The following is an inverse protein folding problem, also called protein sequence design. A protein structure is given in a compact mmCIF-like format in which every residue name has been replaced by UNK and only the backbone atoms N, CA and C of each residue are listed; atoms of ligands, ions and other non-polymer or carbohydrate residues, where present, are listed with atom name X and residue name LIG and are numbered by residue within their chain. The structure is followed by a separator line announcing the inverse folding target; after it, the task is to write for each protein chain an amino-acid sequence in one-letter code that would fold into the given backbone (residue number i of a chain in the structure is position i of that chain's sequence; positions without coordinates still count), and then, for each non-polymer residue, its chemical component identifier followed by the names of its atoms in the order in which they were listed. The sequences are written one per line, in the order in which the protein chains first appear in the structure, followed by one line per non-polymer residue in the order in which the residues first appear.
data_IF_829474857906
#
_entry.id   IF_829474857906
#
_cell.length_a   1.000
_cell.length_b   1.000
_cell.length_c   1.000
_cell.angle_alpha   90.00
_cell.angle_beta   90.00
_cell.angle_gamma   90.00
#
_symmetry.space_group_name_H-M   'P 1'
#
loop_
_entity.id
_entity.type
_entity.pdbx_description
1 polymer ?
#
# COMPACT_ATOMS: atom_id res chain seq x y z
N UNK A 1 27.52 14.49 16.97
CA UNK A 1 26.73 14.54 15.98
C UNK A 1 26.79 15.36 14.70
N UNK A 2 26.15 15.36 13.71
CA UNK A 2 26.46 16.14 12.90
C UNK A 2 26.38 17.62 12.87
N UNK A 3 27.21 18.41 13.28
CA UNK A 3 26.69 19.38 13.00
C UNK A 3 26.10 20.74 12.24
N UNK A 4 25.66 20.03 10.80
CA UNK A 4 25.02 20.77 9.94
C UNK A 4 24.15 19.77 9.53
N UNK A 5 22.33 20.78 9.47
CA UNK A 5 21.57 19.75 8.47
C UNK A 5 22.17 19.99 7.39
N UNK A 6 21.40 18.92 6.61
CA UNK A 6 21.62 18.98 4.98
C UNK A 6 20.55 19.85 4.49
N UNK A 7 20.95 20.70 3.98
CA UNK A 7 19.71 21.92 3.18
C UNK A 7 19.48 21.69 1.90
N UNK A 8 19.91 20.39 1.33
CA UNK A 8 19.65 20.22 -0.17
C UNK A 8 17.89 19.98 -0.15
N UNK A 9 17.56 20.91 -0.59
CA UNK A 9 16.10 20.52 -0.95
C UNK A 9 15.79 19.36 -1.86
N UNK A 10 15.48 18.09 -1.45
CA UNK A 10 15.45 17.52 -2.29
C UNK A 10 13.48 17.15 -3.43
N UNK A 11 13.48 18.82 -4.02
CA UNK A 11 12.21 18.16 -4.30
C UNK A 11 10.94 17.96 -3.53
N UNK A 12 10.37 17.02 -4.40
CA UNK A 12 8.98 16.60 -3.86
C UNK A 12 9.38 15.02 -2.76
N UNK A 13 8.41 14.50 -1.59
CA UNK A 13 8.64 13.21 -0.96
C UNK A 13 9.01 11.97 -2.56
N UNK A 14 8.56 12.16 -3.70
CA UNK A 14 8.83 11.34 -4.44
C UNK A 14 10.45 11.29 -5.14
N UNK A 15 10.39 12.29 -5.41
CA UNK A 15 12.07 13.10 -5.70
C UNK A 15 12.98 12.60 -4.53
N UNK A 16 12.76 12.29 -3.42
CA UNK A 16 13.61 12.34 -2.38
C UNK A 16 13.89 10.33 -2.34
N UNK A 17 13.04 10.01 -2.30
CA UNK A 17 12.66 8.42 -2.97
C UNK A 17 13.08 7.87 -3.99
N UNK A 18 13.02 8.70 -4.98
CA UNK A 18 14.08 8.40 -6.40
C UNK A 18 15.48 8.74 -6.26
N UNK A 19 15.66 9.54 -5.68
CA UNK A 19 17.44 9.92 -5.52
C UNK A 19 17.67 8.15 -3.91
N UNK A 20 17.14 8.36 -3.17
CA UNK A 20 17.45 7.25 -2.39
C UNK A 20 17.58 5.65 -2.88
N UNK A 21 16.67 5.78 -3.70
CA UNK A 21 16.89 4.13 -4.43
C UNK A 21 17.78 3.73 -5.08
N UNK A 22 18.29 5.32 -6.28
CA UNK A 22 19.53 4.82 -7.12
C UNK A 22 20.62 5.22 -6.23
N UNK A 23 20.86 5.67 -4.92
CA UNK A 23 22.34 5.92 -4.13
C UNK A 23 22.18 4.56 -2.99
N UNK A 24 21.32 4.29 -2.89
CA UNK A 24 21.23 3.10 -1.59
C UNK A 24 20.46 1.97 -2.36
N UNK A 25 20.55 2.07 -3.26
CA UNK A 25 20.04 0.66 -3.96
C UNK A 25 20.08 -0.84 -3.19
N UNK A 26 20.74 -0.82 -3.20
CA UNK A 26 21.39 -2.20 -2.27
C UNK A 26 21.19 -2.42 -0.56
N UNK A 27 20.96 -1.08 -0.29
CA UNK A 27 20.56 -1.35 0.96
C UNK A 27 19.20 -1.45 1.53
N UNK A 28 18.75 -2.02 2.83
CA UNK A 28 17.62 -2.68 3.39
C UNK A 28 17.18 -1.35 3.83
N UNK A 29 15.96 -1.01 2.95
CA UNK A 29 14.86 -0.22 3.70
C UNK A 29 14.06 -0.36 4.55
N UNK A 30 13.23 -1.26 4.23
CA UNK A 30 12.82 -2.25 5.25
C UNK A 30 12.67 -3.96 5.78
N UNK A 31 12.41 -3.93 6.82
CA UNK A 31 12.32 -5.42 7.13
C UNK A 31 11.07 -5.97 8.06
N UNK A 32 10.53 -6.54 7.45
CA UNK A 32 9.02 -7.45 8.03
C UNK A 32 9.13 -9.21 8.32
N UNK A 33 8.96 -9.60 9.52
CA UNK A 33 9.27 -11.14 9.81
C UNK A 33 10.53 -11.14 9.51
N UNK A 34 11.59 -10.95 9.85
CA UNK A 34 12.76 -11.26 9.05
C UNK A 34 13.03 -11.43 7.75
N UNK A 35 12.63 -10.73 7.08
CA UNK A 35 12.51 -10.69 5.53
C UNK A 35 12.86 -9.20 5.23
N UNK A 36 13.81 -8.93 4.83
CA UNK A 36 14.25 -7.03 4.44
C UNK A 36 14.13 -7.01 2.65
N UNK A 37 13.70 -6.14 2.38
CA UNK A 37 13.75 -5.40 1.20
C UNK A 37 14.70 -4.23 1.01
N UNK A 38 15.22 -4.19 0.20
CA UNK A 38 16.08 -3.32 -0.66
C UNK A 38 15.07 -2.37 -0.92
N UNK A 39 16.21 -0.89 -0.92
CA UNK A 39 15.77 0.23 -1.43
C UNK A 39 15.40 0.18 -3.14
N UNK A 40 15.92 -0.99 -3.94
CA UNK A 40 15.63 -1.34 -4.99
C UNK A 40 14.65 -2.20 -5.71
N UNK A 41 14.13 -2.92 -4.70
CA UNK A 41 13.15 -4.05 -4.31
C UNK A 41 11.92 -3.53 -4.03
N UNK A 42 11.88 -2.28 -3.40
CA UNK A 42 10.65 -1.64 -2.73
C UNK A 42 10.82 -0.82 -4.12
N UNK A 43 11.24 0.00 -4.63
CA UNK A 43 11.45 0.63 -5.78
C UNK A 43 10.17 0.17 -6.99
N UNK A 44 10.97 -1.09 -7.24
CA UNK A 44 10.22 -1.93 -8.55
C UNK A 44 8.64 -2.51 -7.78
N UNK A 45 8.61 -2.33 -7.09
CA UNK A 45 6.62 -2.50 -6.23
C UNK A 45 5.61 -1.29 -6.31
N UNK A 46 6.80 -0.27 -6.12
CA UNK A 46 6.17 0.89 -6.05
C UNK A 46 6.05 1.59 -7.39
N UNK A 47 6.83 1.27 -8.15
CA UNK A 47 6.76 1.36 -9.82
C UNK A 47 5.09 0.73 -10.03
N UNK A 48 5.30 -0.97 -9.74
CA UNK A 48 4.51 -1.39 -10.11
C UNK A 48 2.88 -1.01 -9.53
N UNK A 49 2.77 -0.83 -8.45
CA UNK A 49 1.59 0.13 -7.81
C UNK A 49 0.94 1.44 -8.56
N UNK A 50 2.28 2.21 -9.18
CA UNK A 50 2.00 3.44 -9.83
C UNK A 50 1.57 3.04 -11.07
N UNK A 51 2.20 2.28 -11.78
CA UNK A 51 1.52 1.91 -13.27
C UNK A 51 -0.03 1.10 -12.70
N UNK A 52 -0.52 0.56 -12.27
CA UNK A 52 -1.37 -0.03 -12.26
C UNK A 52 -2.60 0.84 -11.59
N UNK A 53 -2.18 2.05 -10.78
CA UNK A 53 -3.05 3.23 -10.15
C UNK A 53 -3.50 4.25 -11.65
N UNK A 54 -2.04 4.16 -11.95
CA UNK A 54 -2.65 5.06 -13.28
C UNK A 54 -3.44 4.13 -14.54
N UNK A 55 -2.96 2.76 -14.67
CA UNK A 55 -3.68 2.29 -15.42
C UNK A 55 -5.55 2.15 -15.28
N UNK A 56 -5.37 2.39 -13.75
CA UNK A 56 -7.32 2.35 -13.12
C UNK A 56 -7.54 3.41 -13.52
N UNK A 57 -7.08 4.73 -14.18
CA UNK A 57 -7.23 5.91 -14.81
C UNK A 57 -7.10 7.13 -13.21
N UNK A 58 -6.44 6.61 -12.67
CA UNK A 58 -6.28 7.69 -11.09
C UNK A 58 -5.29 8.22 -11.32
N UNK A 59 -4.37 9.56 -11.40
CA UNK A 59 -3.84 10.59 -11.22
C UNK A 59 -3.51 11.54 -10.05
N UNK A 60 -3.45 13.24 -10.37
CA UNK A 60 -2.82 14.31 -9.86
C UNK A 60 -4.62 14.34 -9.11
N UNK A 61 -4.23 14.28 -8.07
CA UNK A 61 -5.53 15.16 -7.10
C UNK A 61 -6.43 13.91 -6.85
N UNK A 62 -6.41 12.71 -7.14
CA UNK A 62 -7.38 11.73 -6.70
C UNK A 62 -6.80 11.19 -5.74
N UNK A 63 -7.35 10.61 -4.64
CA UNK A 63 -7.01 9.82 -3.27
C UNK A 63 -7.32 8.51 -2.99
N UNK A 64 -6.22 8.12 -2.51
CA UNK A 64 -6.52 6.61 -2.16
C UNK A 64 -6.13 6.49 -1.03
N UNK A 65 -7.09 5.82 0.10
CA UNK A 65 -6.73 5.25 1.11
C UNK A 65 -5.93 3.96 1.53
N UNK A 66 -5.24 3.86 2.80
CA UNK A 66 -4.03 2.64 3.19
C UNK A 66 -4.80 2.37 4.41
N UNK A 67 -5.28 1.04 4.81
CA UNK A 67 -5.77 0.54 5.76
C UNK A 67 -4.89 -0.49 6.05
N UNK A 68 -3.43 -0.60 6.74
CA UNK A 68 -2.38 -1.86 6.77
C UNK A 68 -1.54 -1.16 7.87
N UNK A 69 -1.62 -2.47 8.85
CA UNK A 69 -0.40 -1.95 9.72
C UNK A 69 1.06 -2.20 8.82
N UNK A 70 2.10 -2.10 9.64
CA UNK A 70 3.10 -1.67 9.47
C UNK A 70 3.83 -3.18 8.75
N UNK A 71 3.36 -3.54 7.76
CA UNK A 71 3.77 -5.04 6.94
C UNK A 71 4.69 -4.50 5.78
N UNK A 72 5.40 -5.23 4.88
CA UNK A 72 5.82 -5.05 3.78
C UNK A 72 5.43 -4.52 2.48
N UNK A 73 4.16 -4.92 2.36
CA UNK A 73 3.57 -4.22 1.00
C UNK A 73 3.29 -2.44 2.03
N UNK A 74 3.49 -2.09 3.01
CA UNK A 74 2.67 -0.88 3.52
C UNK A 74 3.75 0.35 2.58
N UNK A 75 5.33 0.29 2.42
CA UNK A 75 5.86 1.33 1.87
C UNK A 75 5.61 1.29 0.48
N UNK A 76 5.65 0.27 -0.49
CA UNK A 76 5.72 0.50 -1.40
C UNK A 76 4.27 0.80 -1.91
N UNK A 77 3.38 0.87 -1.31
CA UNK A 77 2.26 0.87 -1.63
C UNK A 77 1.91 2.24 -0.98
N UNK A 78 2.70 3.40 -0.19
CA UNK A 78 2.97 4.48 -0.34
C UNK A 78 3.53 5.13 -1.38
N UNK A 79 4.40 5.01 -1.40
CA UNK A 79 5.18 5.31 -2.71
C UNK A 79 4.74 5.45 -3.81
N UNK A 80 4.21 4.01 -4.44
CA UNK A 80 3.35 3.71 -5.52
C UNK A 80 2.02 5.05 -5.76
N UNK A 81 1.16 5.15 -4.75
CA UNK A 81 0.52 6.32 -4.78
C UNK A 81 0.48 7.72 -5.05
N UNK A 82 2.08 7.76 -4.22
CA UNK A 82 2.62 9.42 -4.27
C UNK A 82 3.50 9.43 -6.27
N UNK A 83 3.76 8.64 -6.14
CA UNK A 83 4.55 8.60 -7.28
C UNK A 83 3.43 8.52 -8.36
N UNK A 84 2.42 7.83 -8.69
CA UNK A 84 1.03 7.92 -9.56
C UNK A 84 0.81 9.67 -9.36
N UNK A 85 1.09 10.58 -8.48
CA UNK A 85 0.50 11.64 -8.56
C UNK A 85 -1.01 12.15 -7.62
N UNK A 86 -1.36 10.60 -6.62
CA UNK A 86 -2.11 10.79 -5.95
C UNK A 86 -1.78 11.11 -4.41
N UNK A 87 -2.59 11.02 -3.52
CA UNK A 87 -3.03 11.61 -2.04
C UNK A 87 -3.02 10.36 -1.34
N UNK A 88 -2.11 10.14 -0.49
CA UNK A 88 -2.37 8.88 0.35
C UNK A 88 -2.94 9.11 1.34
N UNK A 89 -4.05 8.39 1.48
CA UNK A 89 -5.04 8.96 2.82
C UNK A 89 -4.67 7.90 3.66
N UNK A 90 -4.10 8.28 4.49
CA UNK A 90 -3.79 6.86 5.63
C UNK A 90 -4.68 6.84 6.61
N UNK A 91 -4.85 5.61 6.99
CA UNK A 91 -6.42 4.66 7.33
C UNK A 91 -6.02 3.97 8.57
N UNK A 92 -6.31 4.08 10.17
CA UNK A 92 -5.94 3.50 10.87
C UNK A 92 -6.70 2.16 10.79
N UNK A 93 -5.93 1.07 10.87
CA UNK A 93 -6.85 -0.73 10.35
C UNK A 93 -7.47 -0.82 11.90
N UNK A 94 -7.75 -0.02 13.10
CA UNK A 94 -8.53 -0.51 14.07
C UNK A 94 -9.93 0.30 14.21
N UNK A 95 -10.00 1.10 13.35
CA UNK A 95 -11.43 2.23 12.54
C UNK A 95 -12.33 1.30 12.85
N UNK A 96 -13.60 1.27 13.60
CA UNK A 96 -14.76 1.01 13.53
C UNK A 96 -15.39 1.06 11.90
N UNK A 97 -16.62 0.54 11.36
CA UNK A 97 -16.82 0.71 10.30
C UNK A 97 -17.80 2.37 9.72
N UNK A 98 -18.09 2.61 11.11
CA UNK A 98 -18.63 4.25 11.05
C UNK A 98 -17.98 4.95 11.21
N UNK A 99 -16.27 4.91 11.62
CA UNK A 99 -15.93 6.02 11.19
C UNK A 99 -14.86 5.80 10.00
N UNK A 100 -14.28 4.50 9.34
CA UNK A 100 -13.87 4.34 7.77
C UNK A 100 -14.56 5.17 6.97
N UNK A 101 -16.65 4.45 7.24
CA UNK A 101 -17.03 5.29 6.46
C UNK A 101 -16.70 7.12 6.36
N UNK A 102 -16.98 7.59 7.92
CA UNK A 102 -16.57 8.97 7.63
C UNK A 102 -15.59 9.32 7.07
N UNK A 103 -14.49 8.81 7.44
CA UNK A 103 -13.20 9.58 6.75
C UNK A 103 -12.85 8.88 5.33
N UNK A 104 -13.76 7.33 4.32
CA UNK A 104 -13.69 7.65 3.06
C UNK A 104 -14.52 8.88 2.30
N UNK A 105 -15.36 8.62 3.16
CA UNK A 105 -16.93 10.05 2.52
C UNK A 105 -16.09 11.18 2.44
N UNK A 106 -15.34 11.78 3.67
CA UNK A 106 -14.47 13.08 3.98
C UNK A 106 -13.73 13.45 2.98
N UNK A 107 -12.94 11.91 2.23
CA UNK A 107 -11.77 12.11 2.12
C UNK A 107 -11.57 11.87 0.41
N UNK A 108 -12.96 11.24 0.28
CA UNK A 108 -13.47 11.14 -1.66
C UNK A 108 -12.58 10.29 -1.99
N UNK A 109 -11.70 8.98 -1.13
CA UNK A 109 -11.30 8.16 -1.67
C UNK A 109 -11.12 6.91 -2.59
N UNK A 110 -11.18 7.14 -4.17
CA UNK A 110 -11.54 6.63 -4.56
C UNK A 110 -11.45 4.64 -5.01
N UNK A 111 -9.95 4.51 -4.34
CA UNK A 111 -9.62 3.40 -3.84
C UNK A 111 -9.04 3.05 -2.62
N UNK A 112 -9.14 1.79 -2.36
CA UNK A 112 -8.54 1.32 -0.61
C UNK A 112 -7.77 0.31 -0.84
N UNK A 113 -6.68 -0.09 -0.65
CA UNK A 113 -5.53 -0.89 0.09
C UNK A 113 -5.80 -1.23 1.64
N UNK A 114 -6.66 -2.60 1.38
CA UNK A 114 -6.32 -3.26 2.64
C UNK A 114 -5.89 -4.39 3.37
N UNK A 115 -5.65 -4.76 4.50
CA UNK A 115 -4.98 -5.99 4.91
C UNK A 115 -6.22 -7.08 4.78
N UNK A 116 -5.70 -7.90 4.38
CA UNK A 116 -7.02 -8.86 4.41
C UNK A 116 -7.45 -9.40 5.80
N UNK A 117 -7.05 -9.08 6.72
CA UNK A 117 -7.83 -8.93 7.99
C UNK A 117 -8.84 -8.36 8.28
N UNK A 118 -8.56 -6.90 8.35
CA UNK A 118 -9.73 -5.42 8.25
C UNK A 118 -10.25 -5.69 6.90
N UNK A 119 -10.57 -6.42 6.07
CA UNK A 119 -11.42 -6.29 5.20
C UNK A 119 -12.51 -6.34 5.06
N UNK A 120 -13.74 -7.22 6.49
CA UNK A 120 -15.03 -6.95 6.42
C UNK A 120 -15.11 -5.64 7.53
N UNK A 121 -14.75 -4.58 8.27
CA UNK A 121 -14.55 -3.76 8.42
C UNK A 121 -14.80 -2.25 6.92
N UNK A 122 -14.01 -2.45 5.80
CA UNK A 122 -14.43 -1.94 4.71
C UNK A 122 -15.64 -2.54 4.18
N UNK A 123 -15.89 -3.69 3.80
CA UNK A 123 -16.90 -4.73 3.54
C UNK A 123 -18.27 -3.55 3.93
N UNK A 124 -18.23 -3.18 5.60
CA UNK A 124 -19.16 -2.65 6.29
C UNK A 124 -19.11 -0.98 6.25
N UNK A 125 -18.13 -0.80 5.81
CA UNK A 125 -18.36 1.08 5.59
C UNK A 125 -18.77 0.65 4.44
N UNK A 126 -18.15 0.68 2.88
CA UNK A 126 -18.23 1.02 1.73
C UNK A 126 -20.00 0.00 1.47
N UNK A 127 -20.87 -0.20 2.25
CA UNK A 127 -22.33 -0.35 1.97
C UNK A 127 -22.51 1.23 1.78
N UNK A 128 -22.20 2.18 2.35
CA UNK A 128 -22.72 3.22 2.43
C UNK A 128 -21.78 4.44 1.61
N UNK A 129 -20.56 4.39 1.36
CA UNK A 129 -19.66 5.05 1.23
C UNK A 129 -19.64 4.44 -0.36
N UNK A 130 -19.24 5.00 -1.70
CA UNK A 130 -18.38 4.45 -3.13
C UNK A 130 -17.08 4.54 -3.17
N UNK A 131 -16.99 3.48 -2.97
CA UNK A 131 -15.12 3.08 -2.80
C UNK A 131 -15.07 2.29 -4.43
N UNK A 132 -14.61 3.01 -5.48
CA UNK A 132 -14.55 2.43 -6.78
C UNK A 132 -13.82 0.82 -6.68
N UNK A 133 -12.60 0.39 -5.99
CA UNK A 133 -11.99 -0.42 -6.27
C UNK A 133 -11.46 -0.44 -4.75
N UNK A 134 -11.20 -2.03 -4.11
CA UNK A 134 -10.31 -2.45 -2.87
C UNK A 134 -9.20 -3.49 -3.14
N UNK A 135 -8.46 -3.50 -2.74
CA UNK A 135 -7.24 -3.95 -2.75
C UNK A 135 -6.62 -4.62 -1.71
N UNK A 136 -6.85 -6.23 -1.90
CA UNK A 136 -6.79 -7.00 -0.54
C UNK A 136 -5.03 -7.23 -0.55
N UNK A 137 -4.66 -6.90 0.27
CA UNK A 137 -3.81 -7.37 0.54
C UNK A 137 -3.20 -8.55 2.18
N UNK A 138 -2.08 -9.34 1.60
CA UNK A 138 -2.19 -10.41 2.28
C UNK A 138 -0.75 -10.17 3.15
N UNK A 139 -0.52 -10.40 4.81
CA UNK A 139 0.57 -10.21 5.76
C UNK A 139 1.67 -10.97 5.20
N UNK A 140 1.89 -11.76 4.19
CA UNK A 140 2.96 -12.43 3.87
C UNK A 140 3.60 -11.58 1.74
N UNK A 141 2.41 -11.05 2.06
CA UNK A 141 2.76 -10.46 0.30
C UNK A 141 4.43 -9.58 0.47
N UNK A 142 5.06 -9.82 -0.62
CA UNK A 142 6.34 -9.72 -0.39
C UNK A 142 7.77 -10.33 0.17
N UNK A 143 7.15 -11.49 0.93
CA UNK A 143 8.10 -12.24 1.88
C UNK A 143 8.71 -13.22 1.06
N UNK A 144 8.34 -13.44 -0.49
CA UNK A 144 8.58 -14.84 -0.95
C UNK A 144 7.87 -16.10 -0.25
N UNK A 145 8.71 -17.04 -0.11
CA UNK A 145 8.66 -18.23 0.42
C UNK A 145 7.92 -18.49 1.84
N UNK A 146 8.59 -17.99 2.61
CA UNK A 146 8.15 -16.95 3.53
C UNK A 146 6.62 -16.88 3.63
N UNK A 147 5.97 -15.70 2.70
CA UNK A 147 5.11 -15.62 2.99
C UNK A 147 3.88 -16.50 3.04
N UNK A 148 4.03 -17.51 2.29
CA UNK A 148 2.97 -18.35 3.06
C UNK A 148 2.75 -19.06 4.52
N UNK A 149 3.78 -19.31 5.18
CA UNK A 149 3.67 -19.45 6.44
C UNK A 149 3.19 -18.49 7.21
N UNK A 150 4.15 -17.17 6.63
CA UNK A 150 3.32 -15.35 7.61
C UNK A 150 2.24 -15.61 7.69
N UNK A 151 1.82 -15.69 6.40
CA UNK A 151 -0.45 -15.52 6.06
C UNK A 151 -0.76 -16.63 6.94
N UNK A 152 -0.55 -18.32 6.70
CA UNK A 152 -0.98 -18.76 7.67
C UNK A 152 -0.83 -18.37 9.17
N UNK A 153 0.60 -18.45 10.04
CA UNK A 153 0.53 -18.21 11.34
C UNK A 153 -0.18 -16.96 11.74
N UNK A 154 -0.35 -15.59 10.79
CA UNK A 154 -0.94 -14.72 11.14
C UNK A 154 -2.65 -14.82 10.99
N UNK A 155 -3.41 -15.78 10.28
CA UNK A 155 -4.12 -15.93 10.10
C UNK A 155 -4.77 -17.31 11.36
N UNK A 156 -3.65 -17.47 12.29
CA UNK A 156 -4.36 -17.99 13.45
C UNK A 156 -4.46 -17.34 14.19
N UNK A 157 -3.59 -16.29 14.36
CA UNK A 157 -3.90 -14.96 15.22
C UNK A 157 -5.06 -14.16 15.32
N UNK A 158 -5.19 -13.52 13.91
CA UNK A 158 -5.94 -12.49 13.81
C UNK A 158 -6.85 -13.10 12.38
N UNK A 159 -7.72 -14.17 12.56
CA UNK A 159 -8.37 -14.72 11.31
C UNK A 159 -8.81 -13.97 10.73
N UNK A 160 -8.56 -14.22 9.35
CA UNK A 160 -9.76 -13.64 8.38
C UNK A 160 -11.23 -13.71 8.67
N UNK A 161 -11.83 -13.02 8.20
CA UNK A 161 -13.44 -13.65 8.26
C UNK A 161 -13.92 -13.80 6.98
N UNK A 162 -14.31 -14.83 6.48
CA UNK A 162 -14.51 -15.62 5.47
C UNK A 162 -15.59 -14.60 4.79
N UNK A 163 -16.72 -14.67 5.71
CA UNK A 163 -17.75 -13.80 5.06
C UNK A 163 -17.92 -12.28 4.99
N UNK A 164 -17.14 -11.61 5.64
CA UNK A 164 -16.06 -10.37 5.36
C UNK A 164 -15.44 -10.17 4.47
N UNK A 165 -15.32 -11.02 3.31
CA UNK A 165 -14.43 -10.58 2.36
C UNK A 165 -15.31 -10.14 1.13
N UNK A 166 -15.09 -9.08 0.40
CA UNK A 166 -15.60 -8.17 -1.04
C UNK A 166 -15.24 -9.00 -1.87
N UNK A 167 -16.19 -9.62 -2.79
CA UNK A 167 -16.24 -10.02 -3.61
C UNK A 167 -15.97 -8.49 -5.20
N UNK A 168 -14.78 -9.43 -5.75
CA UNK A 168 -14.35 -8.50 -6.76
C UNK A 168 -13.10 -7.48 -5.94
N UNK A 169 -12.42 -7.65 -4.87
CA UNK A 169 -11.33 -7.54 -4.26
C UNK A 169 -10.04 -7.51 -5.34
N UNK A 170 -9.20 -7.09 -5.38
CA UNK A 170 -8.18 -6.95 -6.53
C UNK A 170 -7.09 -7.57 -5.61
N UNK A 171 -6.45 -8.89 -5.69
CA UNK A 171 -5.66 -9.11 -5.00
C UNK A 171 -4.37 -7.98 -5.24
N UNK A 172 -3.03 -7.81 -4.14
CA UNK A 172 -2.19 -7.50 -4.30
C UNK A 172 -1.40 -7.92 -5.13
N UNK A 173 -1.09 -9.24 -5.02
CA UNK A 173 0.38 -10.12 -6.29
C UNK A 173 -0.38 -8.96 -7.18
N UNK A 174 -2.04 -9.37 -7.64
CA UNK A 174 -1.89 -8.82 -9.31
C UNK A 174 -1.89 -7.47 -9.75
N UNK A 175 -2.14 -6.65 -8.54
CA UNK A 175 -1.70 -5.42 -8.63
C UNK A 175 0.26 -5.58 -9.16
N UNK A 176 0.64 -5.93 -8.17
CA UNK A 176 2.06 -6.26 -8.95
C UNK A 176 2.77 -6.56 -10.21
N UNK A 177 2.00 -7.85 -10.10
CA UNK A 177 1.99 -8.49 -11.91
C UNK A 177 1.20 -8.27 -12.61
N UNK A 178 0.67 -6.58 -12.64
CA UNK A 178 0.46 -5.95 -13.72
C UNK A 178 0.92 -4.82 -14.30
N UNK A 179 1.59 -4.24 -13.06
CA UNK A 179 2.14 -3.13 -13.16
C UNK A 179 3.70 -3.24 -13.79
N UNK A 180 4.59 -4.89 -13.16
CA UNK A 180 5.61 -5.29 -13.80
C UNK A 180 6.39 -4.66 -15.06
N UNK A 181 6.69 -4.06 -15.37
CA UNK A 181 7.65 -3.72 -16.62
C UNK A 181 6.93 -2.33 -17.26
N UNK A 182 5.94 -1.59 -16.96
CA UNK A 182 5.31 -0.37 -17.20
C UNK A 182 6.29 0.86 -16.23
N UNK A 183 6.29 1.71 -17.00
CA UNK A 183 7.05 2.82 -16.57
C UNK A 183 6.06 3.87 -16.02
N UNK A 184 6.15 4.51 -14.98
CA UNK A 184 4.82 5.53 -14.43
C UNK A 184 5.45 6.67 -15.44
N UNK A 185 4.09 6.91 -15.88
CA UNK A 185 4.02 8.36 -16.57
C UNK A 185 4.30 9.39 -15.55
#
# INVERSE_FOLDING_TARGET
MPTAIDDRIHGTLVDLFQTSRETYAGNRLIESFGVGLTYRQVGVVADAVTVWLQGQGLGAGDRVAVMMPNVAAYMPVVFGILQAGCTVVNVNPLYTPNELAHQLRDSGAKTIFVIAQFEHTVKAATADVPVDRVVRVKLGDLLGFKGHLVTYVGGKKTPVKKDGQIPGAVAFADVVRTGRGGRPR
#
